data_IF_868471543144
#
_entry.id   IF_868471543144
#
_cell.length_a   1.000
_cell.length_b   1.000
_cell.length_c   1.000
_cell.angle_alpha   90.00
_cell.angle_beta   90.00
_cell.angle_gamma   90.00
#
_symmetry.space_group_name_H-M   'P 1'
#
loop_
_entity.id
_entity.type
_entity.pdbx_description
1 polymer ?
#
# COMPACT_ATOMS: atom_id res chain seq x y z
N UNK A 1 20.04 5.16 2.08
CA UNK A 1 19.33 5.51 2.67
C UNK A 1 19.65 6.67 3.37
N UNK A 2 18.78 7.84 3.41
CA UNK A 2 19.39 9.45 4.10
C UNK A 2 18.20 9.86 4.33
N UNK A 3 17.84 11.05 5.32
CA UNK A 3 16.69 12.00 5.66
C UNK A 3 16.12 12.73 4.58
N UNK A 4 16.88 12.55 3.16
CA UNK A 4 16.19 13.27 1.91
C UNK A 4 15.96 12.03 1.62
N UNK A 5 16.14 11.06 1.31
CA UNK A 5 15.63 10.16 0.51
C UNK A 5 14.17 9.87 0.77
N UNK A 6 14.06 9.77 2.47
CA UNK A 6 12.59 9.23 3.23
C UNK A 6 11.75 10.39 3.13
N UNK A 7 12.26 11.93 3.06
CA UNK A 7 11.48 12.65 2.46
C UNK A 7 10.69 13.26 1.24
N UNK A 8 11.20 12.63 0.28
CA UNK A 8 11.27 12.71 -1.18
C UNK A 8 10.04 12.35 -1.33
N UNK A 9 9.06 12.49 -2.14
CA UNK A 9 7.68 11.64 -2.67
C UNK A 9 8.16 11.08 -3.56
N UNK A 10 9.45 11.31 -4.82
CA UNK A 10 9.49 10.55 -5.95
C UNK A 10 10.03 9.26 -5.38
N UNK A 11 11.16 9.69 -4.48
CA UNK A 11 11.93 8.22 -3.74
C UNK A 11 10.92 7.65 -3.28
N UNK A 12 9.94 8.21 -2.34
CA UNK A 12 9.41 6.86 -1.76
C UNK A 12 8.15 6.49 -2.78
N UNK A 13 7.79 6.97 -3.98
CA UNK A 13 7.06 6.38 -5.51
C UNK A 13 7.80 5.30 -6.09
N UNK A 14 8.75 5.56 -6.03
CA UNK A 14 10.33 4.79 -6.75
C UNK A 14 10.30 3.24 -5.96
N UNK A 15 10.83 3.59 -4.70
CA UNK A 15 10.61 2.52 -3.40
C UNK A 15 9.86 1.32 -3.27
N UNK A 16 8.28 2.34 -3.69
CA UNK A 16 7.18 1.13 -3.62
C UNK A 16 7.15 0.59 -4.34
N UNK A 17 7.18 1.38 -5.56
CA UNK A 17 7.24 0.62 -7.15
C UNK A 17 8.11 -0.55 -7.12
N UNK A 18 9.61 -0.37 -6.73
CA UNK A 18 10.41 -1.67 -6.69
C UNK A 18 9.85 -2.65 -5.97
N UNK A 19 9.19 -2.30 -4.31
CA UNK A 19 8.61 -3.11 -3.82
C UNK A 19 7.81 -4.10 -4.46
N UNK A 20 6.33 -3.38 -4.80
CA UNK A 20 5.44 -4.03 -5.41
C UNK A 20 5.68 -5.34 -6.28
N UNK A 21 6.91 -4.74 -7.58
CA UNK A 21 7.30 -5.77 -8.19
C UNK A 21 7.84 -6.75 -7.87
N UNK A 22 8.24 -6.96 -6.80
CA UNK A 22 9.19 -7.98 -5.77
C UNK A 22 10.56 -7.80 -6.92
N UNK A 23 10.69 -6.58 -7.16
CA UNK A 23 12.02 -6.40 -7.75
C UNK A 23 13.18 -6.85 -6.39
N UNK A 24 14.35 -7.19 -6.49
CA UNK A 24 15.26 -7.57 -5.67
C UNK A 24 16.01 -6.28 -4.73
N UNK A 25 15.54 -5.66 -3.72
CA UNK A 25 15.91 -4.54 -2.74
C UNK A 25 17.01 -4.30 -2.04
N UNK A 26 18.17 -3.57 -2.27
CA UNK A 26 19.42 -3.95 -1.73
C UNK A 26 19.91 -2.93 -0.75
N UNK A 27 19.30 -2.55 0.56
CA UNK A 27 19.19 -0.95 1.12
C UNK A 27 20.50 -0.56 1.43
N UNK A 28 20.96 0.11 1.55
CA UNK A 28 22.59 1.25 1.50
C UNK A 28 22.33 1.90 2.68
N UNK A 29 22.98 2.51 3.47
CA UNK A 29 23.38 3.57 4.79
C UNK A 29 24.28 4.11 4.26
N UNK A 30 23.82 5.64 3.47
CA UNK A 30 25.05 6.36 3.65
C UNK A 30 25.17 7.99 4.06
N UNK A 31 23.83 7.97 5.06
CA UNK A 31 23.80 9.13 5.78
C UNK A 31 24.45 8.78 7.24
N UNK A 32 25.42 9.45 8.04
CA UNK A 32 25.90 9.08 9.60
C UNK A 32 24.81 9.20 10.56
N UNK A 33 24.53 8.29 11.29
CA UNK A 33 23.24 8.00 12.67
C UNK A 33 22.20 8.37 12.01
N UNK A 34 21.60 7.87 10.43
CA UNK A 34 20.46 8.34 10.16
C UNK A 34 19.61 6.62 10.66
N UNK A 35 18.78 6.60 11.13
CA UNK A 35 17.80 5.82 11.54
C UNK A 35 16.54 5.41 10.48
N UNK A 36 16.11 4.76 9.65
CA UNK A 36 15.29 4.41 8.96
C UNK A 36 13.81 4.41 9.54
N UNK A 37 13.04 5.46 9.64
CA UNK A 37 11.45 5.48 10.39
C UNK A 37 10.61 5.58 9.58
N UNK A 38 9.08 5.27 9.95
CA UNK A 38 7.98 5.51 9.41
C UNK A 38 7.94 4.36 7.94
N UNK A 39 7.80 4.83 7.16
CA UNK A 39 7.63 4.12 5.91
C UNK A 39 8.86 3.47 5.08
N UNK A 40 9.62 4.00 5.45
CA UNK A 40 11.09 3.97 4.91
C UNK A 40 11.43 2.66 5.56
N UNK A 41 11.10 2.46 7.41
CA UNK A 41 11.75 1.62 8.10
C UNK A 41 10.53 0.34 7.78
N UNK A 42 9.34 0.66 6.99
CA UNK A 42 8.24 -0.69 7.08
C UNK A 42 9.08 -1.13 5.41
N UNK A 43 9.17 -0.73 4.59
CA UNK A 43 9.72 -1.24 3.60
C UNK A 43 11.08 -2.04 3.54
N UNK A 44 12.15 -2.09 4.18
CA UNK A 44 13.15 -2.34 4.49
C UNK A 44 13.94 -2.83 5.82
N UNK A 45 12.84 -2.64 6.99
CA UNK A 45 13.22 -3.08 7.88
C UNK A 45 13.51 -4.43 8.27
N UNK A 46 12.72 -5.27 7.25
CA UNK A 46 12.98 -7.13 7.35
C UNK A 46 14.55 -6.93 6.50
N UNK A 47 14.95 -6.19 5.98
CA UNK A 47 16.57 -6.31 4.90
C UNK A 47 17.25 -5.92 5.26
N UNK A 48 18.78 -7.00 5.32
CA UNK A 48 19.83 -6.69 5.76
C UNK A 48 20.53 -5.38 4.55
N UNK A 49 21.14 -4.40 5.73
CA UNK A 49 21.47 -3.07 4.51
C UNK A 49 23.10 -3.13 5.12
N UNK A 50 23.35 -2.25 3.88
CA UNK A 50 25.10 -2.68 3.71
C UNK A 50 25.23 -0.98 4.39
N UNK A 51 26.18 -0.58 5.81
CA UNK A 51 26.69 0.40 5.97
C UNK A 51 27.54 0.95 5.48
N UNK A 52 27.86 2.20 4.52
CA UNK A 52 28.88 2.87 3.90
C UNK A 52 29.64 4.08 4.94
N UNK A 53 28.56 4.31 5.86
CA UNK A 53 29.11 5.42 6.95
C UNK A 53 30.16 4.25 7.90
N UNK A 54 30.38 3.40 8.37
CA UNK A 54 30.77 2.26 9.21
C UNK A 54 32.25 1.52 8.34
N UNK A 55 32.21 1.38 7.02
CA UNK A 55 33.04 0.48 6.64
C UNK A 55 33.53 1.56 5.77
N UNK A 56 34.89 1.02 5.02
CA UNK A 56 35.88 1.88 4.44
C UNK A 56 34.98 1.41 2.87
N UNK A 57 35.22 2.73 2.42
CA UNK A 57 34.34 2.54 0.56
C UNK A 57 34.50 0.90 -0.24
N UNK A 58 35.90 0.81 -0.24
CA UNK A 58 35.92 -0.54 -0.54
C UNK A 58 35.50 -1.38 -0.14
N UNK A 59 35.67 -2.00 1.03
CA UNK A 59 34.95 -2.87 1.98
C UNK A 59 33.62 -2.74 1.45
N UNK A 60 32.78 -1.74 2.04
CA UNK A 60 31.59 -1.44 1.65
C UNK A 60 31.18 -2.03 0.24
N UNK A 61 31.70 -1.69 -0.79
CA UNK A 61 31.79 -1.95 -2.64
C UNK A 61 31.47 -3.17 -2.60
N UNK A 62 32.45 -3.63 -1.82
CA UNK A 62 32.96 -5.90 -2.33
C UNK A 62 31.54 -5.87 -1.43
N UNK A 63 30.98 -6.18 -0.10
CA UNK A 63 30.02 -6.45 0.07
C UNK A 63 28.88 -6.08 -0.31
N UNK A 64 28.49 -5.12 -0.97
CA UNK A 64 27.54 -4.52 -1.79
C UNK A 64 27.42 -5.84 -2.96
N UNK A 65 28.47 -5.65 -4.06
CA UNK A 65 28.67 -6.40 -5.14
C UNK A 65 28.69 -8.18 -4.55
N UNK A 66 28.75 -8.19 -3.24
CA UNK A 66 28.44 -9.71 -3.16
C UNK A 66 27.20 -10.10 -2.88
N UNK A 67 25.71 -9.17 -2.68
CA UNK A 67 24.74 -9.29 -2.26
C UNK A 67 24.00 -9.50 -3.50
N UNK A 68 24.40 -8.62 -4.21
CA UNK A 68 24.42 -8.16 -6.02
C UNK A 68 24.20 -9.59 -6.84
N UNK A 69 25.45 -10.02 -6.20
CA UNK A 69 25.66 -11.57 -7.16
C UNK A 69 24.79 -12.82 -6.67
N UNK A 70 24.62 -12.62 -5.16
CA UNK A 70 23.60 -13.86 -4.95
C UNK A 70 22.25 -14.16 -5.52
N UNK A 71 22.17 -14.96 -6.35
CA UNK A 71 20.69 -15.21 -7.33
C UNK A 71 19.84 -15.23 -5.81
N UNK A 72 18.51 -14.56 -6.48
CA UNK A 72 16.85 -14.85 -5.48
C UNK A 72 16.40 -16.82 -5.84
N UNK A 73 17.22 -17.10 -4.80
CA UNK A 73 16.19 -18.54 -4.90
C UNK A 73 15.05 -17.96 -3.95
N UNK A 74 13.96 -18.55 -4.74
CA UNK A 74 12.83 -18.55 -4.58
C UNK A 74 12.67 -19.59 -4.17
N UNK A 75 12.28 -19.81 -2.91
CA UNK A 75 11.47 -20.49 -1.98
C UNK A 75 11.70 -20.60 -0.11
N UNK A 76 10.42 -21.21 0.02
CA UNK A 76 10.25 -21.73 1.24
C UNK A 76 11.33 -21.92 2.14
N UNK A 77 10.53 -22.13 3.82
CA UNK A 77 10.85 -22.67 4.75
C UNK A 77 12.63 -22.71 5.44
N UNK A 78 12.38 -22.59 6.92
CA UNK A 78 13.00 -22.90 8.23
C UNK A 78 14.61 -22.20 8.19
N UNK A 79 14.74 -21.88 9.52
CA UNK A 79 15.35 -22.20 10.75
C UNK A 79 16.73 -21.96 11.13
N UNK A 80 17.26 -21.16 12.00
CA UNK A 80 18.25 -21.35 13.56
C UNK A 80 19.51 -21.11 12.97
N UNK A 81 19.56 -19.36 13.41
CA UNK A 81 20.66 -19.12 14.69
C UNK A 81 20.31 -18.51 15.68
N UNK A 82 20.14 -19.46 16.88
CA UNK A 82 19.79 -18.91 17.99
C UNK A 82 21.21 -18.26 18.48
N UNK A 83 20.69 -17.02 19.30
CA UNK A 83 21.70 -16.31 20.24
C UNK A 83 20.73 -16.00 21.05
N UNK A 84 20.51 -16.38 22.25
CA UNK A 84 19.67 -16.30 23.45
C UNK A 84 19.86 -14.96 24.08
N UNK A 85 19.22 -13.97 24.42
CA UNK A 85 18.84 -13.45 25.31
C UNK A 85 17.69 -13.11 25.99
N UNK A 86 16.92 -13.99 27.56
CA UNK A 86 16.10 -14.05 27.73
C UNK A 86 15.75 -13.08 28.84
N UNK A 87 14.57 -12.26 29.33
CA UNK A 87 14.16 -11.97 30.51
C UNK A 87 12.96 -11.62 29.84
N UNK A 88 11.88 -12.26 30.67
CA UNK A 88 10.44 -12.84 30.97
C UNK A 88 9.59 -11.63 31.34
N UNK A 89 8.29 -11.80 30.54
CA UNK A 89 7.18 -11.62 31.48
C UNK A 89 6.04 -11.61 30.40
N UNK A 90 5.36 -12.70 29.97
CA UNK A 90 3.98 -13.29 30.46
C UNK A 90 2.94 -12.63 29.93
N UNK A 91 2.36 -13.20 28.95
CA UNK A 91 0.62 -13.04 28.94
C UNK A 91 0.72 -13.91 27.22
N UNK A 92 -0.87 -14.64 27.79
CA UNK A 92 -0.66 -16.06 27.57
C UNK A 92 -1.04 -15.97 25.87
N UNK A 93 -1.00 -17.24 25.06
CA UNK A 93 -1.73 -17.20 23.99
C UNK A 93 -2.83 -18.13 23.95
N UNK A 94 -3.57 -17.45 22.64
CA UNK A 94 -4.85 -18.77 22.42
C UNK A 94 -4.87 -18.32 20.81
N UNK A 95 -4.04 -19.15 19.95
CA UNK A 95 -4.86 -19.61 18.64
C UNK A 95 -5.90 -19.31 18.23
N UNK A 96 -6.09 -18.54 16.73
CA UNK A 96 -7.48 -18.63 16.36
C UNK A 96 -7.35 -18.07 14.67
N UNK A 97 -7.94 -19.11 13.66
CA UNK A 97 -7.81 -18.65 12.42
C UNK A 97 -8.42 -17.11 12.44
N UNK A 98 -7.94 -16.03 11.48
CA UNK A 98 -8.74 -15.35 10.84
C UNK A 98 -9.80 -15.66 9.43
N UNK A 99 -11.16 -16.39 10.47
CA UNK A 99 -12.36 -16.24 9.28
C UNK A 99 -13.32 -15.54 10.40
N UNK A 100 -14.18 -14.53 9.62
CA UNK A 100 -15.26 -14.00 10.47
C UNK A 100 -15.06 -13.02 11.30
N UNK A 101 -15.17 -11.55 10.05
CA UNK A 101 -15.92 -10.27 10.95
C UNK A 101 -15.99 -10.35 11.92
N UNK A 102 -15.01 -8.83 12.50
CA UNK A 102 -15.60 -7.79 13.29
C UNK A 102 -15.05 -6.62 12.63
N UNK A 103 -15.93 -5.77 12.17
CA UNK A 103 -16.36 -4.33 11.86
C UNK A 103 -14.90 -3.72 11.91
N UNK A 104 -14.33 -3.57 10.82
CA UNK A 104 -13.60 -2.32 9.99
C UNK A 104 -14.29 -0.76 10.50
N UNK A 105 -13.71 -0.05 11.20
CA UNK A 105 -14.03 1.48 11.58
C UNK A 105 -13.36 1.78 10.69
N UNK A 106 -14.09 2.10 9.64
CA UNK A 106 -14.02 2.78 8.40
C UNK A 106 -13.55 4.59 8.73
N UNK A 107 -12.62 5.00 8.71
CA UNK A 107 -12.51 6.56 8.55
C UNK A 107 -13.44 7.54 8.21
N UNK A 108 -14.09 7.84 9.26
CA UNK A 108 -15.23 8.79 8.48
C UNK A 108 -14.55 9.45 7.30
N UNK A 109 -13.73 10.26 7.08
CA UNK A 109 -12.92 11.06 6.24
C UNK A 109 -12.73 10.08 5.60
N UNK A 110 -13.32 9.78 4.06
CA UNK A 110 -12.52 9.66 2.45
C UNK A 110 -11.20 9.98 2.63
N UNK A 111 -10.47 10.80 2.80
CA UNK A 111 -9.14 11.52 2.60
C UNK A 111 -8.29 10.52 3.22
N UNK A 112 -8.52 9.71 4.15
CA UNK A 112 -7.28 8.74 5.08
C UNK A 112 -7.52 7.42 4.39
N UNK A 113 -8.74 7.45 3.74
CA UNK A 113 -9.27 6.11 3.49
C UNK A 113 -7.35 5.53 2.18
N UNK A 114 -7.00 4.46 3.17
CA UNK A 114 -5.92 3.53 2.50
C UNK A 114 -6.98 2.61 1.15
N UNK A 115 -5.38 2.10 0.30
CA UNK A 115 -6.21 1.20 -0.49
C UNK A 115 -7.12 -0.11 0.08
N UNK A 116 -6.67 -0.72 1.19
CA UNK A 116 -7.71 -1.89 1.78
C UNK A 116 -8.74 -1.13 2.18
N UNK A 117 -9.02 0.01 2.86
CA UNK A 117 -10.27 0.75 3.07
C UNK A 117 -10.87 1.04 2.22
N UNK A 118 -10.63 1.27 0.94
CA UNK A 118 -11.05 1.39 -0.29
C UNK A 118 -11.77 0.37 -0.92
N UNK A 119 -10.88 -1.01 -0.61
CA UNK A 119 -11.06 -2.55 -1.34
C UNK A 119 -12.65 -3.26 -0.38
N UNK A 120 -12.44 -2.59 0.86
CA UNK A 120 -13.28 -3.27 1.94
C UNK A 120 -14.60 -2.65 2.08
N UNK A 121 -14.63 -1.26 1.77
CA UNK A 121 -15.64 -0.30 1.56
C UNK A 121 -16.28 -0.75 -0.07
N UNK A 122 -15.98 -1.09 -1.15
CA UNK A 122 -16.25 -1.63 -1.97
C UNK A 122 -17.03 -3.18 -1.98
N UNK A 123 -16.16 -3.73 -1.49
CA UNK A 123 -16.71 -5.43 -0.90
C UNK A 123 -17.74 -5.09 -0.18
N UNK A 124 -17.92 -4.36 0.64
CA UNK A 124 -18.84 -3.90 1.57
C UNK A 124 -20.12 -3.98 0.77
N UNK A 125 -20.32 -3.17 -0.20
CA UNK A 125 -21.30 -2.88 -1.16
C UNK A 125 -21.74 -3.99 -2.31
N UNK A 126 -20.54 -4.91 -2.60
CA UNK A 126 -21.02 -5.96 -3.26
C UNK A 126 -20.42 -5.15 -4.57
N UNK A 127 -19.47 -4.37 -4.71
CA UNK A 127 -19.19 -3.48 -5.80
C UNK A 127 -17.98 -4.30 -5.89
N UNK A 128 -18.14 -5.95 -6.65
CA UNK A 128 -16.62 -6.92 -6.67
C UNK A 128 -16.07 -6.17 -7.71
N UNK A 129 -16.61 -6.21 -9.00
CA UNK A 129 -15.87 -5.48 -10.38
C UNK A 129 -14.79 -4.54 -10.05
N UNK A 130 -15.49 -3.52 -9.38
CA UNK A 130 -14.81 -2.00 -8.87
C UNK A 130 -13.99 -2.38 -8.05
N UNK A 131 -14.09 -3.39 -7.00
CA UNK A 131 -12.46 -3.62 -6.00
C UNK A 131 -11.64 -3.74 -6.84
N UNK A 132 -12.36 -4.93 -7.77
CA UNK A 132 -10.93 -5.42 -8.57
C UNK A 132 -10.36 -4.01 -9.79
N UNK A 133 -11.03 -3.17 -10.31
CA UNK A 133 -10.42 -2.13 -11.09
C UNK A 133 -9.93 -1.18 -10.47
N UNK A 134 -10.44 -0.74 -8.79
CA UNK A 134 -10.16 0.01 -8.32
C UNK A 134 -8.86 -0.27 -7.10
N UNK A 135 -8.50 -1.53 -7.48
CA UNK A 135 -7.28 -2.46 -6.55
C UNK A 135 -6.50 -1.64 -6.03
N UNK A 136 -6.23 -0.32 -6.61
CA UNK A 136 -4.54 0.19 -6.25
C UNK A 136 -5.06 1.93 -6.14
N UNK A 137 -6.50 1.63 -5.55
CA UNK A 137 -7.18 3.36 -5.67
C UNK A 137 -6.82 3.27 -3.88
N UNK A 138 -6.60 4.75 -3.37
CA UNK A 138 -6.85 5.19 -2.20
C UNK A 138 -7.94 6.13 -1.98
N UNK A 139 -8.02 6.72 -0.96
CA UNK A 139 -9.26 7.90 -0.81
C UNK A 139 -8.90 8.68 -1.65
N UNK A 140 -7.99 9.60 -2.15
CA UNK A 140 -7.58 10.04 -2.59
C UNK A 140 -7.28 10.32 -4.24
N UNK A 141 -7.48 9.00 -4.59
CA UNK A 141 -7.39 8.58 -6.07
C UNK A 141 -9.05 8.38 -6.34
N UNK A 142 -9.83 7.85 -5.64
CA UNK A 142 -11.54 7.96 -5.68
C UNK A 142 -11.84 9.50 -6.06
N UNK A 143 -10.89 10.42 -4.84
CA UNK A 143 -11.68 11.85 -4.89
C UNK A 143 -11.47 12.55 -6.39
N UNK A 144 -10.19 12.29 -6.61
CA UNK A 144 -9.91 12.69 -7.66
C UNK A 144 -10.57 11.94 -9.14
N UNK A 145 -10.90 10.61 -9.29
CA UNK A 145 -11.85 10.10 -10.00
C UNK A 145 -13.16 10.57 -9.95
N UNK A 146 -13.60 10.91 -9.02
CA UNK A 146 -15.37 11.45 -8.83
C UNK A 146 -15.43 12.56 -9.52
N UNK A 147 -14.22 13.56 -9.69
CA UNK A 147 -13.96 14.67 -9.66
C UNK A 147 -13.89 14.85 -11.51
N UNK A 148 -13.19 13.68 -12.00
CA UNK A 148 -13.47 13.49 -13.75
C UNK A 148 -14.57 12.92 -14.13
N UNK A 149 -15.10 11.96 -13.27
CA UNK A 149 -16.53 11.75 -13.47
C UNK A 149 -18.27 12.91 -13.57
N UNK A 150 -17.99 14.28 -12.89
CA UNK A 150 -18.25 14.61 -12.54
C UNK A 150 -18.52 15.81 -14.03
N UNK A 151 -17.09 16.03 -14.08
CA UNK A 151 -16.46 16.93 -15.28
C UNK A 151 -16.65 16.36 -16.65
N UNK A 152 -16.49 15.28 -16.62
CA UNK A 152 -16.61 14.69 -18.25
C UNK A 152 -18.13 14.37 -18.60
N UNK A 153 -18.31 14.14 -19.98
CA UNK A 153 -19.36 13.71 -20.62
C UNK A 153 -19.80 11.85 -20.52
N UNK A 154 -20.21 11.60 -19.06
CA UNK A 154 -20.82 10.48 -18.63
C UNK A 154 -20.46 9.01 -19.89
N UNK A 155 -21.20 9.48 -21.02
CA UNK A 155 -20.68 8.30 -22.13
C UNK A 155 -19.61 7.83 -22.74
N UNK A 156 -18.56 8.89 -22.29
CA UNK A 156 -16.62 8.57 -22.90
C UNK A 156 -16.22 7.82 -21.58
N UNK A 157 -16.87 8.44 -20.34
CA UNK A 157 -16.52 7.94 -18.81
C UNK A 157 -16.71 6.86 -18.57
N UNK A 158 -17.97 6.01 -18.89
CA UNK A 158 -18.84 5.11 -19.05
C UNK A 158 -17.83 3.98 -19.97
N UNK A 159 -17.54 4.38 -21.62
CA UNK A 159 -17.28 3.64 -22.68
C UNK A 159 -15.36 3.21 -22.39
N UNK A 160 -15.19 4.15 -21.55
CA UNK A 160 -13.50 4.42 -20.84
C UNK A 160 -13.21 3.34 -19.93
N UNK A 161 -14.28 3.02 -18.76
CA UNK A 161 -13.77 2.65 -17.66
C UNK A 161 -14.45 0.90 -18.04
N UNK A 162 -15.16 0.63 -19.04
CA UNK A 162 -15.83 -0.57 -19.27
C UNK A 162 -14.71 -1.21 -20.06
N UNK A 163 -14.18 -0.24 -21.12
CA UNK A 163 -12.91 -0.41 -22.21
C UNK A 163 -11.90 -1.28 -20.74
N UNK A 164 -11.30 -0.41 -19.75
CA UNK A 164 -10.36 -0.87 -18.79
C UNK A 164 -10.49 -1.42 -17.68
N UNK A 165 -12.04 -1.80 -17.46
CA UNK A 165 -12.51 -3.14 -17.29
C UNK A 165 -11.99 -4.74 -17.73
N UNK A 166 -12.51 -4.35 -19.33
CA UNK A 166 -12.09 -5.34 -19.53
C UNK A 166 -10.77 -5.68 -20.32
N UNK A 167 -9.81 -4.85 -20.36
CA UNK A 167 -8.51 -4.55 -20.38
C UNK A 167 -7.89 -5.52 -18.56
N UNK A 168 -7.92 -4.90 -18.14
CA UNK A 168 -7.31 -4.65 -16.83
C UNK A 168 -7.88 -6.16 -16.29
N UNK A 169 -9.09 -6.63 -16.14
CA UNK A 169 -10.04 -7.85 -15.40
C UNK A 169 -10.27 -8.73 -16.02
N UNK A 170 -10.45 -8.77 -17.62
CA UNK A 170 -10.74 -9.59 -18.34
C UNK A 170 -12.37 -9.70 -18.21
N UNK A 171 -13.29 -8.59 -17.73
CA UNK A 171 -14.57 -8.76 -16.82
C UNK A 171 -15.28 -7.59 -17.65
N UNK A 172 -16.40 -7.20 -18.27
CA UNK A 172 -17.14 -6.35 -18.59
C UNK A 172 -17.89 -5.69 -17.08
N UNK A 173 -17.43 -4.24 -17.08
CA UNK A 173 -17.99 -3.28 -16.42
C UNK A 173 -19.68 -3.20 -15.96
N UNK A 174 -20.44 -3.59 -15.31
CA UNK A 174 -21.73 -3.85 -15.60
C UNK A 174 -21.96 -2.44 -15.05
N UNK A 175 -23.38 -1.60 -15.89
CA UNK A 175 -23.91 -0.38 -15.63
C UNK A 175 -24.62 -0.19 -14.52
N UNK A 176 -24.99 -1.38 -14.32
CA UNK A 176 -25.41 -1.69 -12.92
C UNK A 176 -24.68 -1.13 -11.34
N UNK A 177 -23.49 -1.98 -11.40
CA UNK A 177 -22.63 -1.69 -10.63
C UNK A 177 -22.12 0.19 -10.41
N UNK A 178 -21.97 0.55 -11.42
CA UNK A 178 -20.77 2.19 -12.08
C UNK A 178 -22.08 3.02 -11.78
N UNK A 179 -23.64 2.28 -11.81
CA UNK A 179 -25.01 3.11 -11.47
C UNK A 179 -24.94 3.24 -9.80
N UNK A 180 -24.71 1.98 -9.24
CA UNK A 180 -24.28 1.79 -7.63
C UNK A 180 -23.42 2.61 -6.97
N UNK A 181 -22.12 2.42 -7.54
CA UNK A 181 -20.69 2.96 -7.12
C UNK A 181 -21.28 4.56 -7.21
N UNK A 182 -21.51 5.34 -8.28
CA UNK A 182 -22.21 6.22 -8.53
C UNK A 182 -22.91 7.47 -7.20
N UNK A 183 -24.13 6.97 -6.67
CA UNK A 183 -24.42 6.69 -5.51
C UNK A 183 -24.34 6.43 -4.55
N UNK A 184 -23.53 5.77 -4.18
CA UNK A 184 -22.24 5.24 -2.64
C UNK A 184 -21.88 6.29 -2.46
N UNK A 185 -20.93 6.73 -3.84
CA UNK A 185 -20.05 7.85 -3.66
C UNK A 185 -20.48 9.37 -3.57
N UNK A 186 -21.56 9.84 -3.96
CA UNK A 186 -22.49 10.65 -3.76
C UNK A 186 -22.90 10.96 -2.63
N UNK A 187 -23.29 9.96 -1.39
CA UNK A 187 -23.32 9.58 -0.38
C UNK A 187 -22.55 9.82 0.92
N UNK A 188 -21.62 9.66 0.04
CA UNK A 188 -20.19 9.50 0.96
C UNK A 188 -19.67 10.81 0.88
N UNK A 189 -19.98 11.46 0.01
CA UNK A 189 -19.64 13.11 -0.39
C UNK A 189 -20.86 13.98 0.78
N UNK A 190 -21.88 13.72 0.71
CA UNK A 190 -22.99 14.15 1.83
C UNK A 190 -22.20 13.97 2.88
N UNK A 191 -22.22 13.00 3.23
CA UNK A 191 -21.65 12.46 4.95
C UNK A 191 -20.46 13.30 5.43
N UNK A 192 -19.78 13.51 4.42
CA UNK A 192 -18.31 14.31 4.54
C UNK A 192 -18.63 16.04 4.81
N UNK A 193 -19.44 16.48 4.27
CA UNK A 193 -20.10 17.92 4.17
C UNK A 193 -20.71 18.18 5.33
N UNK A 194 -21.56 17.10 5.60
CA UNK A 194 -22.39 17.01 7.11
C UNK A 194 -21.61 17.24 8.64
N UNK A 195 -20.04 16.36 8.40
CA UNK A 195 -19.33 15.93 9.61
C UNK A 195 -18.72 18.07 9.62
N UNK A 196 -18.15 18.26 8.60
CA UNK A 196 -17.59 19.67 7.89
C UNK A 196 -18.25 20.86 9.25
N UNK A 197 -19.96 20.79 8.50
CA UNK A 197 -20.82 22.29 9.47
C UNK A 197 -21.24 21.49 10.85
N UNK A 198 -21.19 20.38 11.02
CA UNK A 198 -21.38 19.79 12.59
C UNK A 198 -20.36 20.39 13.72
N UNK A 199 -19.23 20.56 13.41
CA UNK A 199 -18.09 20.77 13.63
C UNK A 199 -17.42 22.69 13.80
N UNK A 200 -18.57 23.21 13.13
CA UNK A 200 -18.46 24.86 13.42
C UNK A 200 -19.27 25.45 14.41
#
# INVERSE_FOLDING_TARGET
MSEEYRRSSYCRAEASYAFQRRVKIVPVLLQQHYRPDGWLLFLVGQLLYINFTKHEFSKAVNLLIKELKVPVISDTGSENVHRKVEVNTTIPITSILPETSSMLILPENILDWNQAHVHDWLMSHDLLQMSRLFANFNGRSLMYMSEIIENVELRQVVSLLQDDSLRRTGESLSLVELSHFRSLWYQQKQSSTSTIIAKL
#
